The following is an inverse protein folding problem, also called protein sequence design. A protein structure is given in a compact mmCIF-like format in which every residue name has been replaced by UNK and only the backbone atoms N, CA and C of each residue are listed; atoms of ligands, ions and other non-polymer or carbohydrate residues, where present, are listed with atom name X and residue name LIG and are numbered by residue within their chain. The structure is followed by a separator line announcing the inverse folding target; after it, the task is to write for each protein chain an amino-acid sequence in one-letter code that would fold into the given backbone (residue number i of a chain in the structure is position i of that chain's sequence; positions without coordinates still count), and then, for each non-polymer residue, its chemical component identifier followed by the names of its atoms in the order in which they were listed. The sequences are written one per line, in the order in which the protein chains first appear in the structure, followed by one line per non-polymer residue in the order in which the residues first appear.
data_IF_626496384609
#
_entry.id   IF_626496384609
#
_cell.length_a   1.000
_cell.length_b   1.000
_cell.length_c   1.000
_cell.angle_alpha   90.00
_cell.angle_beta   90.00
_cell.angle_gamma   90.00
#
_symmetry.space_group_name_H-M   'P 1'
#
loop_
_entity.id
_entity.type
_entity.pdbx_description
1 polymer ?
#
# COMPACT_ATOMS: atom_id res chain seq x y z
N UNK A 1 -18.23 -9.00 -4.18
CA UNK A 1 -17.81 -9.02 -5.38
C UNK A 1 -17.06 -7.90 -6.03
N UNK A 2 -16.18 -7.73 -6.95
CA UNK A 2 -15.46 -6.68 -7.27
C UNK A 2 -16.48 -6.37 -9.29
N UNK A 3 -17.33 -6.01 -8.94
CA UNK A 3 -18.10 -5.26 -10.37
C UNK A 3 -17.82 -4.40 -10.49
N UNK A 4 -17.72 -3.56 -12.02
CA UNK A 4 -17.09 -2.55 -12.21
C UNK A 4 -15.78 -1.78 -11.84
N UNK A 5 -14.64 -2.65 -11.43
CA UNK A 5 -13.76 -2.30 -10.37
C UNK A 5 -12.68 -1.39 -11.21
N UNK A 6 -13.00 -2.04 -12.83
CA UNK A 6 -11.84 -0.90 -14.04
C UNK A 6 -11.93 0.37 -13.85
N UNK A 7 -13.47 0.41 -13.97
CA UNK A 7 -14.11 2.00 -14.00
C UNK A 7 -13.70 2.94 -12.25
N UNK A 8 -13.23 2.00 -11.20
CA UNK A 8 -13.41 2.79 -9.85
C UNK A 8 -12.05 2.90 -9.56
N UNK A 9 -10.90 2.39 -10.60
CA UNK A 9 -9.67 2.62 -10.40
C UNK A 9 -9.29 4.25 -11.07
N UNK A 10 -9.37 5.13 -10.59
CA UNK A 10 -9.25 6.52 -10.85
C UNK A 10 -7.98 7.13 -10.82
N UNK A 11 -7.70 6.53 -9.38
CA UNK A 11 -6.19 7.39 -8.80
C UNK A 11 -5.18 7.25 -9.17
N UNK A 12 -4.39 7.83 -10.39
CA UNK A 12 -3.07 7.56 -10.51
C UNK A 12 -2.11 7.52 -9.09
N UNK A 13 -1.43 6.57 -9.20
CA UNK A 13 -0.49 6.38 -7.89
C UNK A 13 0.65 6.39 -8.46
N UNK A 14 1.87 6.54 -8.02
CA UNK A 14 3.05 5.83 -7.66
C UNK A 14 3.52 4.76 -6.12
N UNK A 15 3.71 3.15 -6.72
CA UNK A 15 4.16 2.93 -5.73
C UNK A 15 5.73 2.62 -5.65
N UNK A 16 5.88 2.76 -4.07
CA UNK A 16 7.52 3.03 -3.74
C UNK A 16 8.11 2.07 -2.67
N UNK A 17 9.56 2.14 -2.91
CA UNK A 17 10.11 0.46 -2.57
C UNK A 17 10.75 1.69 -1.59
N UNK A 18 10.87 1.08 -0.05
CA UNK A 18 12.07 1.34 0.69
C UNK A 18 13.65 0.82 0.62
N UNK A 19 14.81 1.88 0.29
CA UNK A 19 15.71 1.29 0.41
C UNK A 19 16.78 2.11 1.10
N UNK A 20 17.09 1.22 2.03
CA UNK A 20 18.29 1.26 2.81
C UNK A 20 19.90 1.23 3.24
N UNK A 21 19.89 2.30 3.01
CA UNK A 21 21.62 2.67 2.54
C UNK A 21 22.02 2.39 4.18
N UNK A 22 23.19 1.83 4.89
CA UNK A 22 23.62 1.83 5.65
C UNK A 22 25.17 2.84 5.42
N UNK A 23 24.79 3.70 6.84
CA UNK A 23 25.69 5.03 7.03
C UNK A 23 26.86 4.88 7.91
N UNK A 24 28.10 5.60 7.55
CA UNK A 24 29.08 5.87 8.88
C UNK A 24 28.49 5.56 10.08
N UNK A 25 28.97 4.64 10.90
CA UNK A 25 28.31 4.83 12.68
C UNK A 25 27.42 3.88 12.60
N UNK A 26 27.10 3.01 11.92
CA UNK A 26 26.17 1.63 12.16
C UNK A 26 24.74 2.81 11.74
N UNK A 27 24.33 3.62 11.71
CA UNK A 27 23.52 4.63 11.14
C UNK A 27 22.58 4.37 9.93
N UNK A 28 21.64 3.54 9.69
CA UNK A 28 20.83 3.29 8.15
C UNK A 28 19.66 4.23 8.02
N UNK A 29 20.23 5.06 6.60
CA UNK A 29 19.51 5.66 5.82
C UNK A 29 18.04 5.22 5.24
N UNK A 30 17.01 5.29 5.30
CA UNK A 30 15.97 4.90 4.59
C UNK A 30 15.42 6.06 3.28
N UNK A 31 15.67 5.40 2.26
CA UNK A 31 15.32 6.70 0.77
C UNK A 31 13.98 5.60 0.26
N UNK A 32 13.11 6.54 -0.85
CA UNK A 32 12.39 5.43 -1.16
C UNK A 32 12.74 5.72 -3.29
N UNK A 33 12.33 4.56 -3.44
CA UNK A 33 12.56 4.75 -4.58
C UNK A 33 11.28 4.26 -5.45
N UNK A 34 10.74 4.57 -7.24
CA UNK A 34 9.88 4.26 -7.54
C UNK A 34 10.07 2.81 -7.86
N UNK A 35 8.70 2.21 -7.65
CA UNK A 35 8.50 0.96 -8.59
C UNK A 35 7.22 1.10 -8.87
N UNK A 36 7.27 2.03 -10.03
CA UNK A 36 6.23 2.61 -10.96
C UNK A 36 4.78 3.21 -10.53
N UNK A 37 4.30 3.76 -11.99
CA UNK A 37 3.11 4.47 -11.54
C UNK A 37 1.86 3.21 -11.88
N UNK A 38 0.99 3.30 -11.50
CA UNK A 38 -0.61 2.21 -11.39
C UNK A 38 -1.96 3.27 -11.21
N UNK A 39 -2.89 2.68 -11.58
CA UNK A 39 -4.36 3.30 -11.22
C UNK A 39 -4.58 2.44 -10.32
N UNK A 40 -5.23 3.32 -9.09
CA UNK A 40 -5.60 2.81 -7.82
C UNK A 40 -7.12 2.85 -7.33
N UNK A 41 -7.86 2.34 -6.80
CA UNK A 41 -9.26 2.88 -6.13
C UNK A 41 -8.66 3.24 -4.73
N UNK A 42 -8.91 4.49 -3.81
CA UNK A 42 -8.92 4.62 -2.60
C UNK A 42 -10.05 4.79 -2.21
N UNK A 43 -10.14 4.17 -0.97
CA UNK A 43 -11.57 4.26 -0.29
C UNK A 43 -11.09 4.40 1.19
N UNK A 44 -11.29 5.22 1.49
CA UNK A 44 -11.21 5.88 3.28
C UNK A 44 -12.38 5.07 4.32
N UNK A 45 -11.72 4.20 5.09
CA UNK A 45 -12.41 3.64 5.79
C UNK A 45 -12.35 4.35 6.89
N UNK A 46 -13.10 4.13 8.51
CA UNK A 46 -13.01 4.75 9.61
C UNK A 46 -11.45 4.03 10.37
N UNK A 47 -10.94 4.38 10.73
CA UNK A 47 -9.36 3.97 11.43
C UNK A 47 -9.17 3.24 12.49
N UNK A 48 -9.17 2.28 12.58
CA UNK A 48 -9.50 1.16 13.36
C UNK A 48 -7.84 0.33 12.70
N UNK A 49 -7.87 -0.70 14.21
CA UNK A 49 -6.94 -1.54 14.23
C UNK A 49 -7.49 -3.08 13.70
N UNK A 50 -6.60 -3.51 12.64
CA UNK A 50 -7.35 -5.11 12.10
C UNK A 50 -5.96 -5.42 12.59
N UNK A 51 -5.97 -7.31 12.52
CA UNK A 51 -5.30 -8.08 13.07
C UNK A 51 -4.77 -8.54 11.45
N UNK A 52 -3.31 -8.49 11.12
CA UNK A 52 -2.58 -8.46 10.07
C UNK A 52 -2.28 -10.20 10.88
N UNK A 53 -2.10 -10.95 11.17
CA UNK A 53 -1.09 -12.00 11.62
C UNK A 53 -0.77 -12.42 12.70
N UNK A 54 -0.72 -13.25 13.08
CA UNK A 54 0.09 -13.79 14.50
C UNK A 54 -0.29 -12.75 15.51
N UNK A 55 -1.34 -12.14 15.39
CA UNK A 55 -1.78 -11.06 16.91
C UNK A 55 -1.16 -9.81 16.64
N UNK A 56 -0.45 -9.73 15.48
CA UNK A 56 -0.10 -8.21 14.88
C UNK A 56 -1.14 -7.82 14.80
N UNK A 57 -1.55 -6.42 15.23
CA UNK A 57 -2.64 -5.03 14.76
C UNK A 57 -2.01 -3.83 14.10
N UNK A 58 -2.49 -3.67 13.41
CA UNK A 58 -2.41 -2.48 12.49
C UNK A 58 -3.63 -1.69 12.63
N UNK A 59 -3.22 -0.58 12.56
CA UNK A 59 -4.06 0.88 11.89
C UNK A 59 -4.28 0.79 10.61
N UNK A 60 -5.52 0.99 10.28
CA UNK A 60 -5.98 0.77 8.74
C UNK A 60 -6.94 2.05 8.31
N UNK A 61 -6.72 3.18 7.62
CA UNK A 61 -7.42 4.42 7.23
C UNK A 61 -8.08 4.69 5.81
N UNK A 62 -7.40 3.37 5.32
CA UNK A 62 -7.99 2.95 3.70
C UNK A 62 -7.75 1.92 2.76
N UNK A 63 -8.31 1.81 2.08
CA UNK A 63 -8.16 0.51 1.33
C UNK A 63 -8.35 0.79 -0.05
N UNK A 64 -6.95 0.46 -0.80
CA UNK A 64 -6.30 0.87 -2.12
C UNK A 64 -6.35 -0.37 -2.39
N UNK A 65 -7.06 -0.51 -3.84
CA UNK A 65 -7.28 -1.56 -4.81
C UNK A 65 -6.29 -0.88 -6.02
N UNK A 66 -5.59 -2.33 -6.55
CA UNK A 66 -5.02 -2.46 -7.68
C UNK A 66 -4.93 -3.35 -8.37
N UNK A 67 -4.04 -3.47 -9.84
CA UNK A 67 -4.58 -4.52 -10.48
C UNK A 67 -3.21 -5.87 -9.49
N UNK A 68 -3.26 -6.90 -9.68
CA UNK A 68 -2.62 -7.84 -9.07
C UNK A 68 -0.96 -7.57 -9.47
N UNK A 69 -0.02 -7.54 -8.85
CA UNK A 69 1.52 -7.42 -8.80
C UNK A 69 2.01 -8.30 -8.00
N UNK A 70 3.21 -9.16 -8.50
CA UNK A 70 3.74 -10.10 -7.37
C UNK A 70 5.07 -9.10 -6.71
N UNK A 71 5.47 -7.78 -6.39
CA UNK A 71 6.38 -7.15 -6.17
C UNK A 71 5.54 -6.10 -5.26
N UNK A 72 4.59 -6.52 -4.21
CA UNK A 72 4.13 -5.78 -3.76
C UNK A 72 4.20 -6.24 -2.06
N UNK A 73 4.13 -5.08 -1.41
CA UNK A 73 4.21 -6.08 0.21
C UNK A 73 4.22 -5.12 1.25
N UNK A 74 4.23 -5.12 2.10
CA UNK A 74 4.46 -4.49 3.53
C UNK A 74 4.79 -3.74 3.51
N UNK A 75 5.97 -3.47 3.27
CA UNK A 75 7.20 -2.60 3.53
C UNK A 75 7.24 -1.55 2.58
N UNK A 76 6.04 -1.57 1.37
CA UNK A 76 6.00 0.00 0.52
C UNK A 76 4.91 0.76 0.85
N UNK A 77 5.04 1.87 0.01
CA UNK A 77 3.89 2.64 0.32
C UNK A 77 3.38 3.17 -1.19
N UNK A 78 2.42 3.75 -1.07
CA UNK A 78 1.42 3.84 -2.18
C UNK A 78 1.09 5.86 -2.05
N UNK A 79 2.20 6.73 -3.21
CA UNK A 79 1.94 7.93 -3.13
C UNK A 79 1.40 8.63 -3.72
N UNK A 80 0.00 9.74 -3.96
CA UNK A 80 -0.58 10.37 -4.48
C UNK A 80 -0.50 11.83 -4.45
N UNK A 81 0.19 12.45 -5.17
CA UNK A 81 0.81 13.99 -4.73
C UNK A 81 1.31 14.01 -3.47
N UNK A 82 1.10 14.70 -2.46
CA UNK A 82 1.85 14.77 -1.28
C UNK A 82 1.47 13.97 -0.35
N UNK A 83 0.19 13.26 -0.70
CA UNK A 83 -0.33 12.03 0.24
C UNK A 83 0.43 10.92 0.07
N UNK A 84 0.83 10.05 1.04
CA UNK A 84 1.46 8.81 1.53
C UNK A 84 0.85 8.18 2.09
N UNK A 85 0.48 6.62 1.97
CA UNK A 85 -0.58 5.32 2.59
C UNK A 85 0.76 4.53 2.51
N UNK A 86 1.17 4.07 3.70
CA UNK A 86 1.74 3.10 4.48
C UNK A 86 1.24 2.05 4.15
N UNK A 87 1.88 0.67 3.28
CA UNK A 87 0.87 -0.51 3.24
C UNK A 87 1.33 -1.49 4.66
N UNK A 88 0.31 -2.02 4.73
CA UNK A 88 0.66 -2.63 6.61
C UNK A 88 0.13 -4.42 6.25
N UNK A 89 -0.58 -4.37 4.70
CA UNK A 89 -1.04 -5.64 4.76
C UNK A 89 -1.25 -5.60 3.04
N UNK A 90 -1.42 -6.39 2.30
CA UNK A 90 -1.91 -7.18 0.72
C UNK A 90 -2.84 -8.45 1.10
N UNK A 91 -4.05 -7.93 0.48
CA UNK A 91 -4.66 -9.17 0.19
C UNK A 91 -4.87 -9.37 -1.45
N UNK A 92 -5.17 -10.27 -1.66
CA UNK A 92 -5.62 -11.24 -3.09
C UNK A 92 -6.59 -11.32 -2.72
N UNK A 93 -7.60 -10.68 -3.58
CA UNK A 93 -8.81 -10.83 -3.08
C UNK A 93 -9.73 -11.65 -4.19
N UNK A 94 -10.54 -12.49 -3.72
CA UNK A 94 -10.38 -14.01 -4.26
C UNK A 94 -10.03 -14.80 -4.78
N UNK A 95 -8.42 -14.94 -4.29
CA UNK A 95 -7.19 -15.35 -4.18
C UNK A 95 -7.52 -16.18 -5.87
N UNK A 96 -7.56 -15.26 -7.00
CA UNK A 96 -7.60 -15.23 -8.44
C UNK A 96 -6.31 -14.38 -8.78
N UNK A 97 -5.55 -14.01 -8.35
CA UNK A 97 -4.39 -13.01 -8.76
C UNK A 97 -4.54 -12.06 -9.79
N UNK A 98 -5.75 -11.32 -9.59
CA UNK A 98 -6.16 -10.28 -10.33
C UNK A 98 -6.39 -8.83 -10.21
N UNK A 99 -6.59 -9.02 -8.55
CA UNK A 99 -6.80 -7.61 -7.76
C UNK A 99 -6.25 -7.97 -6.30
N UNK A 100 -5.15 -6.79 -6.28
CA UNK A 100 -4.88 -6.55 -4.28
C UNK A 100 -5.65 -5.65 -4.00
N UNK A 101 -6.22 -6.19 -2.67
CA UNK A 101 -6.24 -4.89 -1.99
C UNK A 101 -5.62 -4.78 -0.57
N UNK A 102 -5.26 -3.57 -0.62
CA UNK A 102 -3.57 -2.72 0.24
C UNK A 102 -4.52 -2.67 1.10
N UNK A 103 -4.24 -2.87 2.43
CA UNK A 103 -4.52 -2.03 3.81
C UNK A 103 -3.61 -1.28 3.83
N UNK A 104 -4.02 -0.12 4.28
CA UNK A 104 -3.15 1.14 4.36
C UNK A 104 -3.75 2.31 5.43
N UNK A 105 -2.14 2.73 5.85
CA UNK A 105 -2.27 3.75 6.97
C UNK A 105 -2.02 5.30 6.51
N UNK A 106 -2.82 6.12 6.05
CA UNK A 106 -2.11 7.53 5.79
C UNK A 106 -1.19 8.18 6.48
N UNK A 107 -0.10 8.47 6.01
CA UNK A 107 0.88 9.50 6.88
C UNK A 107 0.20 10.69 6.81
N UNK A 108 -0.49 11.68 7.98
CA UNK A 108 -0.39 12.83 8.33
C UNK A 108 1.16 13.56 8.38
N UNK A 109 0.90 14.54 7.70
CA UNK A 109 1.77 15.67 7.97
C UNK A 109 2.23 15.85 9.22
#
# INVERSE_FOLDING_TARGET
MINNVIGALRHRVTLQRAVRTAADGGTATISWTSAGSLFARIEPVSGREIEIGDGVAARVTHKILIRHREDIGPEMRVVEGSRVFEIRAVVDLEGRRRWLQCLCEERLP
#
